data_IF_887324475612
#
_entry.id   IF_887324475612
#
_cell.length_a   1.000
_cell.length_b   1.000
_cell.length_c   1.000
_cell.angle_alpha   90.00
_cell.angle_beta   90.00
_cell.angle_gamma   90.00
#
_symmetry.space_group_name_H-M   'P 1'
#
loop_
_entity.id
_entity.type
_entity.pdbx_description
1 polymer ?
#
# COMPACT_ATOMS: atom_id res chain seq x y z
N UNK A 1 18.22 -4.09 12.87
CA UNK A 1 16.74 -4.35 13.32
C UNK A 1 16.26 -4.08 15.30
N UNK A 2 15.51 -3.40 15.80
CA UNK A 2 15.39 -3.95 17.28
C UNK A 2 14.75 -5.34 17.57
N UNK A 3 15.19 -5.30 18.71
CA UNK A 3 14.89 -6.61 19.78
C UNK A 3 13.81 -7.00 19.28
N UNK A 4 12.95 -5.79 20.17
CA UNK A 4 11.34 -6.06 19.99
C UNK A 4 10.35 -6.58 18.99
N UNK A 5 10.71 -5.97 18.23
CA UNK A 5 9.87 -6.40 16.99
C UNK A 5 10.94 -7.99 16.08
N UNK A 6 12.07 -8.14 16.61
CA UNK A 6 12.19 -9.45 16.01
C UNK A 6 11.73 -10.81 17.08
N UNK A 7 11.58 -10.41 18.10
CA UNK A 7 10.99 -10.83 19.05
C UNK A 7 9.50 -11.42 18.89
N UNK A 8 8.96 -10.20 18.67
CA UNK A 8 7.49 -10.34 17.71
C UNK A 8 7.07 -11.00 16.86
N UNK A 9 8.32 -10.97 15.29
CA UNK A 9 7.92 -12.07 14.43
C UNK A 9 8.38 -13.57 14.51
N UNK A 10 9.34 -13.98 15.19
CA UNK A 10 9.53 -15.18 15.39
C UNK A 10 8.12 -15.52 16.55
N UNK A 11 7.60 -14.89 17.58
CA UNK A 11 6.39 -15.49 17.97
C UNK A 11 5.11 -15.79 17.45
N UNK A 12 5.03 -14.78 16.50
CA UNK A 12 4.49 -14.89 14.89
C UNK A 12 4.50 -16.19 14.27
N UNK A 13 5.90 -16.13 13.74
CA UNK A 13 5.98 -17.87 12.97
C UNK A 13 6.18 -19.21 14.43
N UNK A 14 5.85 -19.04 15.12
CA UNK A 14 6.25 -19.76 16.11
C UNK A 14 4.57 -20.21 16.27
N UNK A 15 4.02 -19.04 16.28
CA UNK A 15 2.19 -19.49 16.75
C UNK A 15 1.76 -20.02 15.49
N UNK A 16 1.84 -20.01 13.88
CA UNK A 16 2.14 -20.28 12.76
C UNK A 16 2.14 -22.04 12.58
N UNK A 17 3.93 -22.49 13.29
CA UNK A 17 3.95 -23.60 13.20
C UNK A 17 3.20 -24.95 14.01
N UNK A 18 2.40 -24.29 14.65
CA UNK A 18 1.46 -25.12 16.45
C UNK A 18 0.06 -25.11 15.07
N UNK A 19 -0.16 -24.29 14.36
CA UNK A 19 -1.53 -24.76 13.83
C UNK A 19 -1.42 -26.20 13.35
N UNK A 20 -2.19 -27.33 13.43
CA UNK A 20 -1.97 -28.85 12.35
C UNK A 20 -2.99 -28.53 11.65
N UNK A 21 -2.07 -29.39 10.63
CA UNK A 21 -2.86 -29.78 9.55
C UNK A 21 -3.80 -29.78 8.17
N UNK A 22 -5.17 -28.53 9.12
CA UNK A 22 -6.29 -28.12 7.87
C UNK A 22 -5.22 -27.37 6.32
N UNK A 23 -5.23 -27.92 5.49
CA UNK A 23 -4.44 -27.19 4.69
C UNK A 23 -5.43 -25.67 4.03
N UNK A 24 -6.45 -25.71 4.16
CA UNK A 24 -7.09 -24.46 3.94
C UNK A 24 -6.90 -23.56 5.59
N UNK A 25 -7.03 -23.93 6.43
CA UNK A 25 -6.70 -23.26 7.70
C UNK A 25 -5.36 -22.87 7.29
N UNK A 26 -4.73 -23.37 7.53
CA UNK A 26 -3.14 -23.04 7.36
C UNK A 26 -3.16 -22.13 6.06
N UNK A 27 -3.62 -22.19 5.25
CA UNK A 27 -3.00 -20.92 4.05
C UNK A 27 -3.84 -19.67 4.68
N UNK A 28 -5.03 -19.58 4.85
CA UNK A 28 -5.25 -18.23 5.80
C UNK A 28 -4.28 -17.56 6.56
N UNK A 29 -4.09 -18.41 7.91
CA UNK A 29 -3.51 -18.06 9.00
C UNK A 29 -2.18 -17.91 8.49
N UNK A 30 -1.67 -18.69 7.51
CA UNK A 30 -0.01 -18.12 6.82
C UNK A 30 -0.11 -16.46 6.18
N UNK A 31 -1.18 -16.52 4.97
CA UNK A 31 -1.21 -15.39 4.61
C UNK A 31 -2.16 -14.24 6.06
N UNK A 32 -2.66 -14.27 6.91
CA UNK A 32 -2.80 -13.34 8.14
C UNK A 32 -1.55 -13.22 8.95
N UNK A 33 -0.85 -14.18 9.17
CA UNK A 33 0.80 -13.72 9.70
C UNK A 33 0.85 -12.94 8.88
N UNK A 34 1.39 -13.09 7.38
CA UNK A 34 2.38 -12.41 6.79
C UNK A 34 2.17 -11.49 6.54
N UNK A 35 0.63 -10.65 6.64
CA UNK A 35 0.06 -9.25 5.96
C UNK A 35 0.79 -8.86 8.12
N UNK A 36 0.40 -9.25 8.76
CA UNK A 36 0.88 -8.74 10.22
C UNK A 36 1.84 -8.41 10.21
N UNK A 37 3.15 -9.69 9.84
CA UNK A 37 4.24 -8.84 9.55
C UNK A 37 4.60 -8.13 8.83
N UNK A 38 4.11 -7.42 7.90
CA UNK A 38 4.08 -6.64 6.98
C UNK A 38 3.44 -4.81 7.71
N UNK A 39 2.59 -5.46 8.45
CA UNK A 39 1.89 -4.32 9.16
C UNK A 39 2.55 -3.54 10.42
N UNK A 40 3.65 -5.10 11.12
CA UNK A 40 4.71 -4.21 11.65
C UNK A 40 6.15 -3.94 11.79
N UNK A 41 6.36 -4.10 10.41
CA UNK A 41 7.70 -3.59 9.92
C UNK A 41 7.56 -2.23 9.14
N UNK A 42 6.25 -2.14 8.70
CA UNK A 42 5.54 -0.35 8.07
C UNK A 42 5.28 0.17 9.01
N UNK A 43 5.01 0.05 10.64
CA UNK A 43 4.65 0.52 11.77
C UNK A 43 6.08 1.64 12.34
N UNK A 44 6.64 0.25 12.33
CA UNK A 44 8.00 0.11 13.40
C UNK A 44 8.91 0.83 12.87
N UNK A 45 9.42 0.33 11.24
CA UNK A 45 10.62 0.29 10.40
C UNK A 45 10.18 1.14 9.24
N UNK A 46 9.40 1.72 9.36
CA UNK A 46 8.78 2.48 7.77
C UNK A 46 9.25 1.46 6.82
N UNK A 47 9.03 -0.08 7.08
CA UNK A 47 9.77 -0.68 5.76
C UNK A 47 8.25 -1.35 4.97
N UNK A 48 8.24 -0.98 3.57
CA UNK A 48 7.26 -0.99 2.62
C UNK A 48 8.03 -2.33 1.69
N UNK A 49 6.60 -3.05 1.06
CA UNK A 49 6.96 -3.51 -0.09
C UNK A 49 7.05 -2.92 -1.59
N UNK A 50 7.51 -3.52 -2.26
CA UNK A 50 7.16 -2.60 -4.34
C UNK A 50 6.16 -2.34 -4.27
N UNK A 51 5.67 -1.01 -4.69
CA UNK A 51 4.67 -0.41 -4.98
C UNK A 51 3.92 0.08 -4.34
N UNK A 52 4.16 0.09 -2.47
CA UNK A 52 2.85 0.30 -1.93
C UNK A 52 2.48 1.52 -1.66
N UNK A 53 3.56 2.82 -1.83
CA UNK A 53 3.15 4.08 -2.02
C UNK A 53 2.36 4.65 -3.49
N UNK A 54 2.79 3.87 -4.53
CA UNK A 54 2.31 3.96 -5.97
C UNK A 54 0.65 3.85 -5.88
N UNK A 55 0.65 2.40 -5.32
CA UNK A 55 -0.86 2.17 -5.23
C UNK A 55 -1.61 2.71 -4.09
N UNK A 56 -0.91 3.10 -2.95
CA UNK A 56 -1.69 3.96 -1.99
C UNK A 56 -2.29 4.95 -3.04
N UNK A 57 -1.07 5.98 -3.48
CA UNK A 57 -1.25 7.16 -3.81
C UNK A 57 -2.23 7.25 -5.10
N UNK A 58 -2.25 6.16 -5.88
CA UNK A 58 -3.04 5.68 -7.32
C UNK A 58 -4.47 6.30 -6.54
N UNK A 59 -4.90 5.58 -5.11
CA UNK A 59 -6.63 5.83 -5.16
C UNK A 59 -6.55 7.80 -4.41
N UNK A 60 -5.63 7.71 -3.68
CA UNK A 60 -5.81 9.39 -3.36
C UNK A 60 -5.81 10.41 -4.10
N UNK A 61 -4.89 10.29 -5.52
CA UNK A 61 -4.40 10.90 -6.35
C UNK A 61 -6.10 11.28 -6.92
N UNK A 62 -6.80 10.29 -6.98
CA UNK A 62 -8.17 9.80 -8.06
C UNK A 62 -9.18 11.09 -6.95
N UNK A 63 -9.03 10.67 -5.81
CA UNK A 63 -10.21 11.27 -4.76
C UNK A 63 -9.81 12.80 -4.16
N UNK A 64 -8.46 13.05 -4.58
CA UNK A 64 -8.08 14.44 -3.77
C UNK A 64 -7.94 15.45 -4.80
N UNK A 65 -7.57 15.06 -5.98
CA UNK A 65 -7.40 15.26 -7.00
C UNK A 65 -8.24 15.09 -8.50
N UNK A 66 -8.46 14.65 -8.70
CA UNK A 66 -8.81 13.85 -9.93
C UNK A 66 -10.34 13.78 -9.77
N UNK A 67 -11.33 13.17 -9.05
CA UNK A 67 -12.66 14.13 -8.78
C UNK A 67 -12.83 15.35 -8.45
N UNK A 68 -12.19 16.17 -7.24
CA UNK A 68 -12.41 18.12 -7.54
C UNK A 68 -12.13 18.12 -8.83
N UNK A 69 -11.21 18.08 -9.08
CA UNK A 69 -10.65 18.89 -10.90
C UNK A 69 -11.54 18.33 -12.10
N UNK A 70 -12.02 16.92 -12.02
CA UNK A 70 -13.32 16.80 -12.63
C UNK A 70 -14.46 17.28 -12.22
N UNK A 71 -15.05 17.63 -11.20
CA UNK A 71 -15.99 18.34 -10.94
C UNK A 71 -15.45 19.85 -11.11
N UNK A 72 -14.70 20.47 -11.23
CA UNK A 72 -13.94 21.75 -11.78
C UNK A 72 -14.57 21.88 -13.15
N UNK A 73 -14.01 21.37 -14.21
CA UNK A 73 -14.19 21.04 -15.25
C UNK A 73 -16.01 21.16 -16.07
N UNK A 74 -16.52 19.77 -15.14
CA UNK A 74 -17.85 19.68 -14.99
C UNK A 74 -18.80 20.91 -15.25
N UNK A 75 -18.08 21.63 -14.43
CA UNK A 75 -19.29 22.78 -13.75
C UNK A 75 -18.87 24.01 -14.72
N UNK A 76 -17.68 24.23 -15.21
CA UNK A 76 -16.72 25.27 -15.94
C UNK A 76 -17.45 25.10 -17.47
N UNK A 77 -17.72 24.06 -17.79
CA UNK A 77 -18.06 23.73 -19.19
C UNK A 77 -19.38 23.39 -19.24
N UNK A 78 -20.20 23.47 -18.05
CA UNK A 78 -21.54 22.99 -18.63
C UNK A 78 -22.09 21.90 -18.79
N UNK A 79 -20.98 20.79 -18.34
CA UNK A 79 -21.04 19.02 -18.78
C UNK A 79 -20.51 18.42 -18.14
N UNK A 80 -21.76 17.36 -17.26
CA UNK A 80 -20.77 16.80 -16.11
C UNK A 80 -19.90 15.59 -16.71
N UNK A 81 -20.02 15.00 -17.89
CA UNK A 81 -18.99 14.30 -18.73
C UNK A 81 -17.71 14.37 -18.72
N UNK A 82 -17.12 15.76 -18.28
CA UNK A 82 -15.90 16.34 -18.09
C UNK A 82 -15.52 16.08 -16.61
N UNK A 83 -16.04 15.15 -15.89
CA UNK A 83 -15.69 14.98 -14.91
C UNK A 83 -14.95 13.64 -14.77
N UNK A 84 -14.46 12.94 -16.20
CA UNK A 84 -14.07 11.78 -16.78
C UNK A 84 -12.85 12.40 -17.11
N UNK A 85 -12.46 13.37 -17.28
CA UNK A 85 -10.92 13.91 -17.21
C UNK A 85 -10.21 14.15 -16.28
N UNK A 86 -10.77 14.37 -14.90
CA UNK A 86 -10.35 14.80 -13.62
C UNK A 86 -9.70 13.48 -13.21
N UNK A 87 -10.13 12.12 -13.50
CA UNK A 87 -9.78 10.84 -13.41
C UNK A 87 -8.21 10.59 -13.79
N UNK A 88 -7.80 10.87 -15.06
CA UNK A 88 -6.13 10.54 -15.38
C UNK A 88 -5.50 11.62 -15.16
N UNK A 89 -6.01 13.05 -14.63
CA UNK A 89 -5.11 13.62 -14.47
C UNK A 89 -4.93 13.17 -12.72
N UNK A 90 -5.86 13.55 -12.35
CA UNK A 90 -5.80 12.72 -10.33
C UNK A 90 -4.81 11.75 -10.49
N UNK A 91 -4.96 10.86 -11.33
CA UNK A 91 -4.69 9.11 -11.34
C UNK A 91 -2.54 9.54 -11.77
N UNK A 92 -2.47 10.34 -12.55
CA UNK A 92 -1.21 10.98 -12.87
C UNK A 92 -0.36 11.42 -12.05
N UNK A 93 -1.06 12.44 -11.11
CA UNK A 93 -0.39 13.06 -10.46
C UNK A 93 -0.36 12.04 -8.97
N UNK A 94 -1.45 10.90 -8.63
CA UNK A 94 -1.28 10.50 -7.50
C UNK A 94 0.05 9.56 -7.27
N UNK A 95 0.32 8.75 -9.32
CA UNK A 95 1.01 8.05 -9.21
C UNK A 95 2.73 8.61 -9.33
N UNK A 96 2.60 9.90 -9.59
CA UNK A 96 4.15 10.50 -9.61
C UNK A 96 4.47 10.59 -8.13
N UNK A 97 3.37 11.02 -7.42
CA UNK A 97 3.65 11.11 -5.76
C UNK A 97 4.22 9.81 -4.96
N UNK A 98 3.46 9.16 -5.71
CA UNK A 98 3.50 7.96 -4.70
C UNK A 98 5.22 7.01 -5.09
N UNK A 99 5.27 6.92 -6.61
CA UNK A 99 6.34 6.47 -7.02
C UNK A 99 7.79 7.25 -6.50
N UNK A 100 7.68 8.67 -6.38
CA UNK A 100 8.84 9.46 -5.71
C UNK A 100 8.66 8.71 -4.49
N UNK A 101 8.09 8.40 -3.29
CA UNK A 101 7.80 7.95 -2.12
C UNK A 101 8.38 6.52 -1.86
N UNK A 102 7.85 5.76 -3.29
CA UNK A 102 8.72 4.45 -3.02
C UNK A 102 9.92 4.21 -3.79
N UNK A 103 10.57 5.26 -4.25
CA UNK A 103 11.78 5.96 -4.52
C UNK A 103 12.68 5.81 -3.40
N UNK A 104 11.83 6.99 -2.55
CA UNK A 104 12.80 7.39 -1.08
C UNK A 104 12.50 6.04 -0.08
N UNK A 105 11.60 5.18 -0.37
CA UNK A 105 11.85 3.52 0.50
C UNK A 105 12.96 2.83 0.29
N UNK A 106 13.05 3.02 -1.49
CA UNK A 106 14.05 1.84 -1.69
C UNK A 106 15.65 3.16 -1.09
N UNK A 107 15.95 4.15 -1.48
CA UNK A 107 17.00 4.92 -1.50
C UNK A 107 17.56 4.62 0.49
N UNK A 108 16.68 4.71 1.15
CA UNK A 108 16.53 4.47 2.73
C UNK A 108 16.89 2.76 3.07
N UNK A 109 16.63 2.19 1.91
CA UNK A 109 16.88 0.37 2.43
C UNK A 109 15.79 0.14 2.89
N UNK A 110 14.66 0.81 2.69
CA UNK A 110 13.25 0.47 3.33
C UNK A 110 12.57 0.18 2.62
N UNK A 111 12.77 -0.61 1.07
CA UNK A 111 11.73 -1.47 0.27
C UNK A 111 12.25 -2.62 0.18
N UNK A 112 11.24 -3.48 0.67
CA UNK A 112 10.96 -5.32 0.47
C UNK A 112 11.47 -5.49 -1.16
N UNK A 113 11.62 -6.49 -0.93
CA UNK A 113 11.89 -7.17 -2.58
C UNK A 113 10.75 -8.21 -2.52
N UNK A 114 9.77 -7.43 -2.81
CA UNK A 114 8.49 -8.35 -2.59
C UNK A 114 7.32 -7.46 -3.22
N UNK A 115 6.27 -7.62 -4.29
CA UNK A 115 5.33 -7.54 -4.93
C UNK A 115 4.23 -7.89 -3.81
N UNK A 116 2.64 -7.16 -4.09
CA UNK A 116 1.50 -7.85 -2.85
C UNK A 116 0.29 -7.88 -3.91
#
# INVERSE_FOLDING_TARGET
MPTSVLDNINQQVDNLNLIQVDPKAYHKDLRKTYNDILKLLKKELKIVPKHYYRNMWLAVGMSSFGIPIGVAFGLALDNMGFIGIGLPIGMSIGIAIGAGMDNKAKEEGKQLDIDL
#
